data_IF_287533476443
#
_entry.id   IF_287533476443
#
_cell.length_a   1.000
_cell.length_b   1.000
_cell.length_c   1.000
_cell.angle_alpha   90.00
_cell.angle_beta   90.00
_cell.angle_gamma   90.00
#
_symmetry.space_group_name_H-M   'P 1'
#
loop_
_entity.id
_entity.type
_entity.pdbx_description
1 polymer ?
#
# COMPACT_ATOMS: atom_id res chain seq x y z
N UNK A 1 -15.06 8.72 -11.63
CA UNK A 1 -13.81 7.22 -11.41
C UNK A 1 -12.95 7.09 -10.96
N UNK A 2 -12.71 7.85 -9.76
CA UNK A 2 -11.42 8.03 -8.94
C UNK A 2 -11.58 6.76 -7.63
N UNK A 3 -10.49 6.07 -7.31
CA UNK A 3 -10.84 4.98 -5.83
C UNK A 3 -9.52 5.39 -5.30
N UNK A 4 -9.82 5.79 -3.53
CA UNK A 4 -8.94 4.99 -2.86
C UNK A 4 -9.02 4.24 -2.28
N UNK A 5 -7.62 3.06 -2.51
CA UNK A 5 -7.76 2.14 -2.18
C UNK A 5 -6.92 1.57 -0.78
N UNK A 6 -7.57 1.47 0.22
CA UNK A 6 -7.06 1.49 2.27
C UNK A 6 -7.48 0.33 2.21
N UNK A 7 -6.17 -0.14 3.22
CA UNK A 7 -6.27 -1.57 4.01
C UNK A 7 -6.93 -1.16 5.21
N UNK A 8 -7.99 -1.92 5.80
CA UNK A 8 -8.17 -1.79 7.14
C UNK A 8 -7.66 -1.41 8.49
N UNK A 9 -6.12 -2.27 8.37
CA UNK A 9 -5.57 -2.07 9.46
C UNK A 9 -4.19 -0.65 9.02
N UNK A 10 -5.11 0.48 7.97
CA UNK A 10 -4.43 1.44 7.51
C UNK A 10 -5.29 2.57 8.26
N UNK A 11 -4.07 3.70 8.33
CA UNK A 11 -4.79 5.05 9.37
C UNK A 11 -3.88 6.51 8.39
N UNK A 12 -4.95 7.06 7.92
CA UNK A 12 -4.59 8.29 7.38
C UNK A 12 -3.98 9.43 8.10
N UNK A 13 -2.84 10.28 8.22
CA UNK A 13 -2.57 11.15 8.82
C UNK A 13 -3.84 12.35 8.33
N UNK A 14 -3.89 13.47 8.93
CA UNK A 14 -4.44 14.49 8.59
C UNK A 14 -3.78 15.45 7.24
N UNK A 15 -2.64 15.20 6.90
CA UNK A 15 -2.12 15.80 5.69
C UNK A 15 -2.79 15.20 5.08
N UNK A 16 -2.83 14.05 4.96
CA UNK A 16 -2.94 13.12 3.38
C UNK A 16 -4.44 13.40 3.43
N UNK A 17 -5.22 13.57 4.27
CA UNK A 17 -6.88 13.57 3.85
C UNK A 17 -6.73 14.84 3.59
N UNK A 18 -6.15 16.33 4.12
CA UNK A 18 -6.11 17.44 3.88
C UNK A 18 -5.48 17.41 1.93
N UNK A 19 -4.70 16.81 2.13
CA UNK A 19 -4.07 16.75 0.32
C UNK A 19 -5.21 15.79 -0.49
N UNK A 20 -5.93 15.09 0.10
CA UNK A 20 -7.13 14.04 -0.75
C UNK A 20 -8.46 15.35 -1.44
N UNK A 21 -8.55 15.97 -0.58
CA UNK A 21 -9.83 16.97 -0.45
C UNK A 21 -9.49 18.19 -1.20
N UNK A 22 -7.87 18.64 -1.15
CA UNK A 22 -7.74 20.05 -1.75
C UNK A 22 -7.33 19.50 -3.30
N UNK A 23 -7.40 18.33 -3.61
CA UNK A 23 -7.11 17.22 -5.09
C UNK A 23 -8.74 17.59 -5.26
N UNK A 24 -9.45 16.95 -4.35
CA UNK A 24 -11.25 16.96 -4.97
C UNK A 24 -11.69 17.86 -5.31
N UNK A 25 -11.27 19.16 -4.73
CA UNK A 25 -11.68 20.61 -4.37
C UNK A 25 -11.40 21.53 -5.73
N UNK A 26 -10.05 20.56 -6.07
CA UNK A 26 -9.68 21.45 -7.31
C UNK A 26 -9.87 21.16 -8.73
N UNK A 27 -8.88 21.48 -9.65
CA UNK A 27 -9.58 20.80 -10.90
C UNK A 27 -8.92 19.57 -11.37
N UNK A 28 -10.06 19.01 -12.12
CA UNK A 28 -9.96 17.45 -12.42
C UNK A 28 -8.64 17.11 -12.71
N UNK A 29 -7.99 15.73 -11.89
CA UNK A 29 -6.57 15.52 -12.19
C UNK A 29 -6.63 14.67 -13.62
N UNK A 30 -5.73 15.03 -14.26
CA UNK A 30 -5.44 13.98 -15.18
C UNK A 30 -5.50 12.70 -14.95
N UNK A 31 -6.38 11.79 -15.61
CA UNK A 31 -6.47 10.13 -15.19
C UNK A 31 -5.77 8.87 -15.68
N UNK A 32 -4.60 9.29 -16.10
CA UNK A 32 -3.15 8.52 -15.78
C UNK A 32 -2.09 9.01 -15.07
N UNK A 33 -2.60 9.52 -14.37
CA UNK A 33 -1.82 10.01 -13.59
C UNK A 33 -2.37 8.87 -11.67
N UNK A 34 -1.52 9.31 -11.10
CA UNK A 34 -1.89 7.88 -9.72
C UNK A 34 -0.88 8.45 -8.41
N UNK A 35 -1.59 8.73 -7.53
CA UNK A 35 -0.73 8.60 -6.32
C UNK A 35 -0.10 7.75 -5.22
N UNK A 36 0.77 8.04 -5.06
CA UNK A 36 1.36 7.04 -4.13
C UNK A 36 1.58 7.85 -2.65
N UNK A 37 1.09 7.00 -1.62
CA UNK A 37 1.21 7.50 -0.20
C UNK A 37 2.75 6.95 0.43
N UNK A 38 3.60 7.19 1.43
CA UNK A 38 4.15 6.88 2.58
C UNK A 38 3.80 5.90 3.59
N UNK A 39 3.98 4.87 3.40
CA UNK A 39 2.99 3.88 4.62
C UNK A 39 4.53 3.85 5.68
N UNK A 40 4.00 4.33 6.28
CA UNK A 40 4.97 3.14 8.05
C UNK A 40 4.13 2.27 8.50
N UNK A 41 5.49 1.58 8.76
CA UNK A 41 4.71 -0.32 9.12
C UNK A 41 4.91 0.17 10.64
N UNK A 42 3.85 -0.55 11.35
CA UNK A 42 3.62 -1.06 12.99
C UNK A 42 3.91 -2.09 12.90
N UNK A 43 4.33 -2.96 14.35
CA UNK A 43 4.76 -3.44 14.30
C UNK A 43 4.87 -3.89 16.24
N UNK A 44 3.78 -4.60 16.55
CA UNK A 44 3.56 -4.98 18.88
C UNK A 44 3.91 -3.24 18.73
N UNK A 45 3.22 -2.27 18.39
CA UNK A 45 2.64 -0.64 18.02
C UNK A 45 4.05 0.06 17.97
N UNK A 46 5.46 -0.76 17.54
CA UNK A 46 6.14 -0.12 17.46
C UNK A 46 6.41 0.20 15.42
N UNK A 47 7.01 1.62 14.94
CA UNK A 47 7.17 2.08 14.25
C UNK A 47 8.66 0.97 14.15
N UNK A 48 8.76 0.33 12.65
CA UNK A 48 9.95 -0.27 12.57
C UNK A 48 10.87 0.27 11.48
N UNK A 49 11.79 0.32 10.74
CA UNK A 49 12.56 0.74 9.70
C UNK A 49 12.38 -1.01 8.58
N UNK A 50 12.19 -2.29 8.95
CA UNK A 50 12.14 -2.76 8.15
C UNK A 50 11.34 -3.88 8.64
N UNK A 51 10.72 -4.74 7.87
CA UNK A 51 10.00 -5.79 7.98
C UNK A 51 10.33 -6.89 6.96
N UNK A 52 11.33 -7.52 6.87
CA UNK A 52 11.84 -8.36 5.13
C UNK A 52 10.94 -8.83 5.09
N UNK A 53 10.77 -8.65 3.39
CA UNK A 53 11.49 -8.08 2.51
C UNK A 53 11.37 -6.90 2.20
N UNK A 54 10.03 -6.40 3.11
CA UNK A 54 9.44 -4.77 3.08
C UNK A 54 10.51 -3.96 3.82
N UNK A 55 10.69 -2.93 2.99
CA UNK A 55 11.15 -1.57 4.00
C UNK A 55 9.97 -0.49 4.21
N UNK A 56 10.28 -0.02 5.65
CA UNK A 56 9.54 1.20 5.67
C UNK A 56 9.97 2.43 6.04
N UNK A 57 9.44 3.77 5.43
CA UNK A 57 8.10 3.43 4.40
C UNK A 57 8.76 3.03 3.32
N UNK A 58 7.24 2.39 3.12
CA UNK A 58 7.29 2.21 1.30
C UNK A 58 6.06 3.15 0.61
N UNK A 59 6.18 2.85 -0.41
CA UNK A 59 5.07 3.65 -1.41
C UNK A 59 4.07 3.16 -2.43
N UNK A 60 3.61 2.65 -1.64
CA UNK A 60 1.94 1.84 -2.42
C UNK A 60 1.65 3.12 -2.82
N UNK A 61 0.90 2.77 -4.38
CA UNK A 61 -0.67 3.53 -4.99
C UNK A 61 -1.59 3.63 -4.50
N UNK A 62 -2.04 4.67 -3.88
CA UNK A 62 -3.51 4.35 -3.02
C UNK A 62 -4.52 4.86 -3.90
N UNK A 63 -4.32 5.79 -4.15
CA UNK A 63 -5.21 7.24 -4.88
C UNK A 63 -4.81 6.76 -6.81
N UNK A 64 -6.10 6.09 -7.32
CA UNK A 64 -6.21 6.46 -9.13
C UNK A 64 -7.32 6.33 -9.90
N UNK A 65 -7.41 6.30 -10.95
CA UNK A 65 -8.55 6.64 -11.39
C UNK A 65 -8.58 4.90 -12.08
N UNK A 66 -9.52 4.12 -11.73
CA UNK A 66 -10.05 2.76 -12.34
C UNK A 66 -10.19 2.27 -13.47
N UNK A 67 -10.50 3.57 -14.65
CA UNK A 67 -10.44 3.36 -15.99
C UNK A 67 -9.33 3.21 -16.36
N UNK A 68 -7.87 3.45 -15.87
CA UNK A 68 -6.58 3.42 -16.38
C UNK A 68 -6.05 2.93 -16.01
N UNK A 69 -5.67 2.71 -14.36
CA UNK A 69 -5.64 1.56 -13.67
C UNK A 69 -5.77 0.69 -12.85
N UNK A 70 -5.18 -0.70 -12.99
CA UNK A 70 -5.81 -1.82 -11.86
C UNK A 70 -4.91 -2.79 -11.17
N UNK A 71 -4.95 -3.57 -10.44
CA UNK A 71 -4.38 -4.62 -9.81
C UNK A 71 -3.81 -5.44 -10.88
N UNK A 72 -2.51 -5.82 -10.45
CA UNK A 72 -2.12 -6.98 -11.59
C UNK A 72 -2.52 -8.49 -11.06
N UNK A 73 -3.01 -9.10 -11.91
CA UNK A 73 -3.24 -10.31 -11.32
C UNK A 73 -2.09 -11.41 -10.71
N UNK A 74 -1.21 -10.95 -10.10
CA UNK A 74 -0.18 -11.48 -9.32
C UNK A 74 -0.79 -12.44 -8.27
N UNK A 75 -0.71 -13.64 -7.61
CA UNK A 75 -1.00 -13.90 -6.60
C UNK A 75 -0.53 -14.26 -5.21
N UNK A 76 0.80 -12.90 -5.35
CA UNK A 76 1.20 -12.40 -4.16
C UNK A 76 1.77 -11.27 -4.73
N UNK A 77 1.60 -9.77 -3.81
CA UNK A 77 2.33 -8.89 -3.99
C UNK A 77 1.47 -8.03 -4.98
N UNK A 78 0.02 -7.73 -4.95
CA UNK A 78 -0.53 -6.76 -5.78
C UNK A 78 -0.36 -5.78 -5.86
N UNK A 79 0.27 -5.09 -6.85
CA UNK A 79 0.28 -3.59 -7.36
C UNK A 79 -0.39 -3.33 -8.33
N UNK A 80 -1.13 -1.65 -8.00
CA UNK A 80 -1.92 -0.62 -9.21
C UNK A 80 -0.49 -0.79 -10.55
N UNK A 81 -0.91 -1.37 -11.68
CA UNK A 81 -0.35 -1.51 -13.17
C UNK A 81 -1.57 -0.08 -14.24
N UNK A 82 -0.70 0.33 -15.08
CA UNK A 82 -1.53 1.23 -15.78
C UNK A 82 -1.81 2.50 -15.76
N UNK A 83 -0.86 3.03 -15.17
CA UNK A 83 -0.60 4.46 -14.74
C UNK A 83 0.66 4.97 -15.49
N UNK A 84 0.50 6.29 -16.01
CA UNK A 84 1.57 6.77 -17.03
C UNK A 84 2.95 7.11 -15.94
N UNK A 85 1.84 8.31 -15.01
CA UNK A 85 2.87 8.66 -14.17
C UNK A 85 2.29 8.53 -12.35
N UNK A 86 3.35 8.48 -11.69
CA UNK A 86 2.88 8.55 -10.22
C UNK A 86 3.51 9.65 -9.38
N UNK A 87 2.74 10.25 -8.51
CA UNK A 87 3.11 11.50 -7.37
C UNK A 87 2.90 11.10 -6.17
N UNK A 88 3.69 11.46 -5.31
CA UNK A 88 3.63 11.50 -3.90
C UNK A 88 2.98 12.21 -3.31
N UNK A 89 1.83 12.05 -2.50
CA UNK A 89 1.04 12.74 -1.91
C UNK A 89 2.07 13.03 -0.95
N UNK A 90 1.50 14.13 0.17
CA UNK A 90 1.87 14.92 1.46
C UNK A 90 1.14 14.04 2.56
N UNK A 91 1.90 13.88 3.48
CA UNK A 91 1.76 13.33 4.78
C UNK A 91 2.16 11.96 4.34
N UNK A 92 1.17 10.98 5.50
CA UNK A 92 2.02 9.14 5.18
C UNK A 92 0.44 8.35 5.43
N UNK A 93 1.06 7.18 5.83
CA UNK A 93 -0.46 6.15 5.96
C UNK A 93 0.87 5.53 7.13
N UNK A 94 -0.13 5.13 8.15
CA UNK A 94 -0.03 4.44 9.71
C UNK A 94 -0.48 2.79 9.35
N UNK A 95 0.34 2.02 9.43
CA UNK A 95 -0.14 0.42 8.98
C UNK A 95 0.42 -0.41 10.18
N UNK A 96 -1.05 -0.58 10.81
CA UNK A 96 -0.61 -1.79 11.80
C UNK A 96 -0.70 -2.87 11.90
N UNK A 97 0.41 -3.31 11.41
CA UNK A 97 -0.13 -4.90 11.21
C UNK A 97 -0.42 -6.20 12.08
N UNK A 98 0.17 -6.19 12.94
CA UNK A 98 0.86 -7.05 13.46
C UNK A 98 0.24 -6.61 15.63
N UNK A 99 -0.55 -7.03 16.23
CA UNK A 99 -1.03 -7.03 17.88
C UNK A 99 0.07 -7.74 18.59
N UNK A 100 0.16 -8.81 18.13
CA UNK A 100 0.93 -10.14 18.97
C UNK A 100 2.05 -11.20 18.29
N UNK A 101 2.90 -11.48 18.67
CA UNK A 101 3.95 -12.03 18.02
C UNK A 101 3.09 -13.40 17.45
N UNK A 102 2.19 -14.10 17.84
CA UNK A 102 1.04 -15.18 17.29
C UNK A 102 1.00 -14.77 16.21
N UNK A 103 0.43 -13.40 15.91
CA UNK A 103 -0.06 -12.62 14.37
C UNK A 103 1.42 -12.95 13.65
N UNK A 104 2.35 -12.14 14.07
CA UNK A 104 3.52 -12.53 13.40
C UNK A 104 3.97 -13.54 12.40
N UNK A 105 3.90 -14.62 13.40
CA UNK A 105 4.44 -16.22 12.90
C UNK A 105 3.24 -16.98 12.00
N UNK A 106 1.69 -16.19 12.29
CA UNK A 106 0.53 -17.04 11.78
C UNK A 106 0.69 -16.21 10.37
N UNK A 107 1.05 -15.11 10.13
CA UNK A 107 1.12 -14.40 8.81
C UNK A 107 2.47 -15.12 8.14
N UNK A 108 3.82 -14.85 8.34
CA UNK A 108 5.04 -15.44 7.75
C UNK A 108 4.57 -16.60 7.65
N UNK A 109 4.25 -17.73 8.24
CA UNK A 109 3.20 -19.27 7.73
C UNK A 109 2.43 -19.21 6.66
N UNK A 110 1.87 -18.22 6.51
CA UNK A 110 0.44 -18.01 5.58
C UNK A 110 1.55 -17.77 4.15
N UNK A 111 2.12 -16.39 4.19
CA UNK A 111 2.63 -16.15 3.05
C UNK A 111 4.41 -16.89 2.59
N UNK A 112 4.64 -17.92 3.30
CA UNK A 112 5.61 -18.86 2.77
C UNK A 112 5.16 -20.04 2.03
N UNK A 113 3.73 -20.57 2.95
CA UNK A 113 3.32 -21.51 1.76
C UNK A 113 2.64 -21.30 0.86
N UNK A 114 1.76 -20.01 0.51
CA UNK A 114 1.58 -19.57 -0.54
C UNK A 114 2.53 -18.95 -1.80
N UNK A 115 4.06 -18.75 -1.00
CA UNK A 115 4.86 -18.44 -2.28
C UNK A 115 5.29 -19.87 -2.77
N UNK A 116 5.82 -20.93 -1.61
CA UNK A 116 6.18 -22.19 -2.39
C UNK A 116 4.85 -22.72 -3.48
N UNK A 117 4.05 -22.60 -3.09
CA UNK A 117 2.53 -23.15 -3.71
C UNK A 117 2.74 -22.23 -5.37
N UNK A 118 2.42 -21.07 -5.58
CA UNK A 118 2.86 -20.21 -6.73
C UNK A 118 4.24 -19.80 -7.43
N UNK A 119 4.62 -20.08 -6.58
CA UNK A 119 6.74 -20.03 -6.95
C UNK A 119 7.22 -20.58 -6.66
N UNK A 120 8.52 -21.37 -7.98
CA UNK A 120 9.28 -22.11 -7.00
C UNK A 120 10.53 -22.06 -7.05
N UNK A 121 10.46 -21.52 -5.23
CA UNK A 121 11.92 -21.64 -4.66
C UNK A 121 12.97 -21.99 -4.81
N UNK A 122 14.18 -22.15 -5.20
CA UNK A 122 15.92 -22.58 -5.11
C UNK A 122 16.15 -22.19 -3.68
N UNK A 123 16.81 -23.45 -3.22
CA UNK A 123 17.17 -23.03 -1.98
C UNK A 123 18.54 -22.44 -2.04
#
# INVERSE_FOLDING_TARGET
>A
DWVLCMDSDEILDNDVVTAIQALKAGEEPDPTCAWRLPRYWFVLGKQVRTIYPISSPDYPVRLFNRQQARFNDRPVDDQVVGHASSVRLPGFVRHDTFYSLHEVFNKLNSYTTRLVKYQQIKP
#
